data_IF_128327222308
#
_entry.id   IF_128327222308
#
_cell.length_a   1.000
_cell.length_b   1.000
_cell.length_c   1.000
_cell.angle_alpha   90.00
_cell.angle_beta   90.00
_cell.angle_gamma   90.00
#
_symmetry.space_group_name_H-M   'P 1'
#
loop_
_entity.id
_entity.type
_entity.pdbx_description
1 polymer ?
#
# COMPACT_ATOMS: atom_id res chain seq x y z
N UNK A 1 9.59 33.53 40.12
CA UNK A 1 8.86 32.07 39.52
C UNK A 1 8.99 32.89 38.02
N UNK A 2 9.91 32.69 37.20
CA UNK A 2 9.56 33.20 35.67
C UNK A 2 9.72 32.25 34.61
N UNK A 3 8.17 32.20 34.11
CA UNK A 3 8.43 31.03 33.30
C UNK A 3 8.82 30.94 31.95
N UNK A 4 9.30 29.56 31.76
CA UNK A 4 10.48 29.03 30.56
C UNK A 4 9.49 28.90 29.03
N UNK A 5 9.65 29.85 28.68
CA UNK A 5 9.13 29.80 27.45
C UNK A 5 10.09 29.28 26.80
N UNK A 6 9.34 27.87 25.73
CA UNK A 6 9.99 26.94 25.19
C UNK A 6 10.10 27.04 23.61
N UNK A 7 11.02 27.29 23.49
CA UNK A 7 11.65 27.47 22.09
C UNK A 7 11.87 25.90 21.38
N UNK A 8 10.79 25.82 20.55
CA UNK A 8 10.93 24.84 19.32
C UNK A 8 11.69 24.60 18.18
N UNK A 9 12.74 25.23 18.18
CA UNK A 9 12.85 24.94 17.00
C UNK A 9 12.22 24.15 15.25
N UNK A 10 11.65 24.85 14.76
CA UNK A 10 11.38 23.74 13.58
C UNK A 10 12.03 24.16 12.64
N UNK A 11 12.81 23.18 11.99
CA UNK A 11 13.62 22.55 11.39
C UNK A 11 12.51 22.87 10.04
N UNK A 12 12.46 23.46 9.30
CA UNK A 12 12.01 23.40 8.31
C UNK A 12 13.24 23.07 7.10
N UNK A 13 13.07 21.89 6.72
CA UNK A 13 14.00 21.16 5.88
C UNK A 13 13.00 21.16 4.57
N UNK A 14 13.12 21.96 3.32
CA UNK A 14 12.91 22.06 2.12
C UNK A 14 13.54 20.82 1.19
N UNK A 15 13.52 19.90 0.58
CA UNK A 15 14.10 19.44 -0.62
C UNK A 15 12.81 19.74 -1.79
N UNK A 16 13.03 20.67 -1.92
CA UNK A 16 12.66 20.74 -3.96
C UNK A 16 13.56 20.06 -4.90
N UNK A 17 13.17 19.15 -5.21
CA UNK A 17 13.50 18.62 -6.62
C UNK A 17 12.77 17.92 -7.09
N UNK A 18 11.30 18.88 -7.75
CA UNK A 18 10.42 18.88 -8.96
C UNK A 18 11.63 17.93 -10.04
N UNK A 19 11.56 16.72 -10.06
CA UNK A 19 11.43 16.03 -11.67
C UNK A 19 10.48 15.27 -12.37
N UNK A 20 9.62 16.34 -12.77
CA UNK A 20 8.09 15.97 -13.65
C UNK A 20 8.84 15.20 -14.94
N UNK A 21 8.37 13.50 -14.51
CA UNK A 21 8.48 12.84 -15.54
C UNK A 21 7.35 12.84 -15.86
N UNK A 22 6.19 13.45 -16.76
CA UNK A 22 5.10 13.20 -17.46
C UNK A 22 4.67 11.60 -17.88
N UNK A 23 3.70 11.32 -16.75
CA UNK A 23 3.25 9.98 -17.15
C UNK A 23 2.20 10.15 -17.80
N UNK A 24 2.67 9.42 -18.95
CA UNK A 24 1.66 9.45 -20.17
C UNK A 24 0.38 9.28 -19.44
N UNK A 25 -0.97 10.01 -19.82
CA UNK A 25 -1.77 9.82 -19.32
C UNK A 25 -2.70 8.74 -20.24
N UNK A 26 -2.83 7.55 -20.08
CA UNK A 26 -3.46 7.05 -20.78
C UNK A 26 -5.50 6.93 -20.28
N UNK A 27 -5.93 7.25 -20.91
CA UNK A 27 -7.55 7.27 -20.48
C UNK A 27 -7.91 5.87 -20.57
N UNK A 28 -7.83 5.19 -19.40
CA UNK A 28 -8.11 3.79 -19.15
C UNK A 28 -9.85 3.90 -19.13
N UNK A 29 -11.15 3.59 -19.49
CA UNK A 29 -12.41 3.58 -20.04
C UNK A 29 -12.61 3.00 -18.70
N UNK A 30 -13.60 2.86 -17.44
CA UNK A 30 -13.22 1.91 -16.17
C UNK A 30 -14.15 0.82 -16.55
N UNK A 31 -15.22 1.05 -17.78
CA UNK A 31 -15.66 -0.42 -18.05
C UNK A 31 -15.29 -1.19 -18.82
N UNK A 32 -14.93 -2.26 -18.54
CA UNK A 32 -13.83 -3.78 -19.06
C UNK A 32 -12.66 -3.89 -18.47
N UNK A 33 -12.01 -3.55 -17.73
CA UNK A 33 -10.74 -4.38 -17.12
C UNK A 33 -11.08 -5.90 -17.49
N UNK A 34 -10.19 -6.54 -18.52
CA UNK A 34 -10.61 -7.84 -18.43
C UNK A 34 -9.63 -8.75 -17.95
N UNK A 35 -9.80 -9.94 -17.25
CA UNK A 35 -9.36 -11.07 -16.58
C UNK A 35 -7.65 -11.39 -17.06
N UNK A 36 -7.29 -10.62 -18.06
CA UNK A 36 -6.14 -11.21 -18.45
C UNK A 36 -4.88 -10.20 -17.95
N UNK A 37 -5.24 -8.92 -17.23
CA UNK A 37 -4.46 -8.10 -16.33
C UNK A 37 -4.00 -8.67 -14.64
N UNK A 38 -4.99 -9.62 -14.73
CA UNK A 38 -4.31 -10.41 -13.19
C UNK A 38 -3.52 -10.82 -12.47
N UNK A 39 -2.70 -11.61 -13.70
CA UNK A 39 -1.53 -12.35 -13.58
C UNK A 39 -0.35 -11.61 -13.34
N UNK A 40 -0.07 -10.53 -14.28
CA UNK A 40 1.17 -9.71 -14.43
C UNK A 40 1.33 -8.41 -13.38
N UNK A 41 0.20 -8.12 -12.69
CA UNK A 41 0.25 -7.06 -11.89
C UNK A 41 0.64 -7.28 -10.88
N UNK A 42 0.95 -8.94 -9.85
CA UNK A 42 0.49 -9.47 -8.37
C UNK A 42 1.65 -8.63 -7.89
N UNK A 43 3.09 -8.52 -8.38
CA UNK A 43 4.69 -8.29 -8.17
C UNK A 43 4.87 -6.73 -7.96
N UNK A 44 5.05 -6.12 -7.02
CA UNK A 44 5.59 -4.99 -7.01
C UNK A 44 6.04 -4.63 -7.58
N UNK A 45 6.51 -3.38 -8.33
CA UNK A 45 7.39 -2.86 -9.20
C UNK A 45 9.09 -2.25 -7.90
N UNK A 46 9.92 -2.06 -8.20
CA UNK A 46 10.98 -1.12 -7.60
C UNK A 46 10.06 0.01 -6.80
N UNK A 47 9.93 1.02 -7.28
CA UNK A 47 8.84 2.20 -7.24
C UNK A 47 7.96 1.93 -6.21
N UNK A 48 7.06 0.77 -6.46
CA UNK A 48 5.86 0.41 -5.52
C UNK A 48 6.71 -0.29 -4.58
N UNK A 49 7.66 -0.92 -4.20
CA UNK A 49 8.65 -1.41 -3.43
C UNK A 49 9.03 -0.53 -2.38
N UNK A 50 9.69 0.36 -3.31
CA UNK A 50 10.54 1.33 -2.37
C UNK A 50 9.55 2.08 -1.63
N UNK A 51 8.41 2.31 -2.03
CA UNK A 51 7.05 3.52 -1.27
C UNK A 51 6.78 2.95 -0.50
N UNK A 52 6.12 1.88 -0.35
CA UNK A 52 5.96 0.91 0.87
C UNK A 52 6.81 0.30 1.80
N UNK A 53 8.29 0.01 1.14
CA UNK A 53 9.44 0.22 2.71
C UNK A 53 9.46 1.93 3.44
N UNK A 54 8.54 3.07 2.52
CA UNK A 54 8.93 4.18 3.30
C UNK A 54 7.58 4.33 4.02
N UNK A 55 6.58 4.12 3.74
CA UNK A 55 5.48 4.47 4.40
C UNK A 55 5.09 3.44 5.69
N UNK A 56 5.61 2.18 5.09
CA UNK A 56 5.61 1.72 6.56
C UNK A 56 7.22 1.59 7.11
N UNK A 57 7.88 1.85 7.19
CA UNK A 57 8.89 2.13 8.11
C UNK A 57 8.97 1.92 9.09
N UNK A 58 7.99 2.38 10.06
CA UNK A 58 7.81 2.05 11.54
C UNK A 58 7.44 0.85 11.79
N UNK A 59 6.88 -0.01 11.09
CA UNK A 59 5.58 -0.98 11.03
C UNK A 59 6.42 -2.44 10.39
N UNK A 60 6.80 -2.18 9.63
CA UNK A 60 7.60 -3.29 8.88
C UNK A 60 8.94 -3.91 9.00
N UNK A 61 9.62 -3.48 10.37
CA UNK A 61 10.57 -3.77 11.43
C UNK A 61 11.33 -4.13 9.94
N UNK A 62 11.96 -5.16 9.85
CA UNK A 62 13.05 -5.88 9.10
C UNK A 62 12.35 -5.99 7.20
N UNK A 63 11.17 -6.80 7.30
CA UNK A 63 10.49 -7.13 6.01
C UNK A 63 11.01 -6.00 5.28
N UNK A 64 11.68 -6.27 3.88
CA UNK A 64 11.68 -5.23 2.65
C UNK A 64 10.59 -5.70 1.75
N UNK A 65 9.78 -5.01 1.26
CA UNK A 65 8.83 -4.85 0.00
C UNK A 65 9.43 -5.62 -1.19
N UNK A 66 11.10 -5.41 -1.52
CA UNK A 66 11.79 -5.67 -2.96
C UNK A 66 11.19 -7.18 -3.00
N UNK A 67 10.85 -7.70 -4.53
CA UNK A 67 10.36 -8.83 -5.23
C UNK A 67 9.51 -9.86 -3.74
N UNK A 68 8.68 -9.14 -3.65
CA UNK A 68 7.45 -9.81 -2.39
C UNK A 68 6.36 -9.80 -3.13
N UNK A 69 5.33 -11.07 -3.09
CA UNK A 69 4.39 -11.13 -3.26
C UNK A 69 3.03 -10.40 -2.42
N UNK A 70 2.46 -9.36 -2.62
CA UNK A 70 2.06 -8.68 -1.10
C UNK A 70 0.39 -8.29 -1.93
N UNK A 71 -0.75 -8.80 -1.18
CA UNK A 71 -2.21 -8.72 -1.02
C UNK A 71 -2.86 -7.20 -0.53
N UNK A 72 -3.73 -6.55 -1.61
CA UNK A 72 -3.89 -5.51 -1.25
C UNK A 72 -5.33 -5.92 -1.00
N UNK A 73 -6.04 -5.54 0.09
CA UNK A 73 -7.12 -5.83 1.03
C UNK A 73 -8.39 -4.61 1.16
N UNK A 74 -8.65 -4.50 0.22
CA UNK A 74 -10.33 -3.47 0.69
C UNK A 74 -11.03 -4.17 2.22
N UNK A 75 -11.92 -3.55 2.24
CA UNK A 75 -12.73 -4.38 3.77
C UNK A 75 -13.91 -3.93 2.71
N UNK A 76 -14.05 -3.28 2.01
CA UNK A 76 -15.71 -2.89 1.22
C UNK A 76 -15.24 -2.83 0.27
N UNK A 77 -16.02 -3.74 -0.95
CA UNK A 77 -15.80 -3.99 -2.08
C UNK A 77 -14.77 -4.77 -2.83
N UNK A 78 -14.16 -4.65 -3.93
CA UNK A 78 -12.95 -5.18 -4.79
C UNK A 78 -12.46 -3.64 -4.91
N UNK A 79 -11.08 -3.52 -4.66
CA UNK A 79 -10.18 -3.84 -5.46
C UNK A 79 -8.36 -3.89 -5.19
N UNK A 80 -7.48 -4.79 -5.64
CA UNK A 80 -5.96 -4.63 -5.41
C UNK A 80 -5.42 -3.48 -5.35
N UNK A 81 -3.72 -4.27 -5.68
CA UNK A 81 -2.91 -3.06 -6.06
C UNK A 81 -2.83 -1.71 -6.64
N UNK A 82 -3.86 -1.51 -8.05
CA UNK A 82 -3.91 -0.64 -8.71
C UNK A 82 -4.75 0.30 -8.31
N UNK A 83 -5.90 0.34 -7.47
CA UNK A 83 -7.16 0.84 -6.99
C UNK A 83 -5.76 1.97 -5.64
N UNK A 84 -5.30 1.15 -4.75
CA UNK A 84 -3.99 1.42 -3.66
C UNK A 84 -3.16 2.60 -4.03
N UNK A 85 -2.36 2.34 -5.10
CA UNK A 85 -1.76 3.33 -5.72
C UNK A 85 -2.27 4.59 -6.19
N UNK A 86 -3.53 4.19 -7.01
CA UNK A 86 -3.79 5.63 -7.58
C UNK A 86 -4.68 6.55 -6.25
N UNK A 87 -4.76 6.13 -5.00
CA UNK A 87 -5.21 6.42 -3.75
C UNK A 87 -4.14 7.76 -3.24
N UNK A 88 -3.12 6.73 -3.41
CA UNK A 88 -2.13 7.23 -2.95
C UNK A 88 -1.16 8.29 -3.32
N UNK A 89 -1.23 7.86 -5.09
CA UNK A 89 -1.17 9.36 -6.12
C UNK A 89 -2.10 10.70 -6.17
N UNK A 90 -3.49 10.29 -5.65
CA UNK A 90 -4.19 11.41 -5.78
C UNK A 90 -4.13 12.15 -4.19
N UNK A 91 -3.79 11.71 -3.19
CA UNK A 91 -3.45 11.94 -2.09
C UNK A 91 -2.44 12.99 -1.99
N UNK A 92 -1.24 12.36 -2.79
CA UNK A 92 0.05 13.01 -3.36
C UNK A 92 0.11 14.78 -3.74
N UNK A 93 -1.09 14.78 -4.88
CA UNK A 93 -1.13 15.49 -5.35
C UNK A 93 -2.44 16.65 -4.85
N UNK A 94 -3.25 16.22 -3.99
CA UNK A 94 -4.40 16.77 -3.31
C UNK A 94 -4.32 16.31 -1.99
N UNK A 95 -3.68 16.92 -1.06
CA UNK A 95 -3.92 16.90 0.24
C UNK A 95 -5.77 16.71 1.03
N UNK A 96 -6.50 17.16 0.37
CA UNK A 96 -7.56 16.98 0.73
C UNK A 96 -8.57 16.08 0.25
N UNK A 97 -7.41 14.95 -0.89
CA UNK A 97 -8.39 13.48 -0.98
C UNK A 97 -7.85 12.59 0.21
N UNK A 98 -9.28 11.16 0.56
CA UNK A 98 -8.90 10.84 1.58
C UNK A 98 -7.96 9.13 1.30
N UNK A 99 -7.12 9.42 2.43
CA UNK A 99 -5.78 8.57 2.27
C UNK A 99 -5.89 7.57 3.48
N UNK A 100 -5.64 6.56 3.03
CA UNK A 100 -5.12 5.38 4.13
C UNK A 100 -4.05 4.46 4.00
N UNK A 101 -2.85 4.35 4.65
CA UNK A 101 -2.07 3.64 4.32
C UNK A 101 -2.51 2.18 4.39
N UNK A 102 -3.21 2.15 5.49
CA UNK A 102 -3.78 0.53 6.00
C UNK A 102 -2.91 -0.14 7.08
N UNK A 103 -3.14 -1.09 7.21
CA UNK A 103 -2.66 -2.16 8.36
C UNK A 103 -1.32 -3.13 7.12
N UNK A 104 -0.11 -3.52 7.52
CA UNK A 104 0.41 -4.21 7.19
C UNK A 104 0.42 -5.37 7.98
N UNK A 105 0.45 -6.44 7.55
CA UNK A 105 0.78 -8.10 7.79
C UNK A 105 1.39 -8.96 7.45
N UNK A 106 2.70 -9.24 8.42
CA UNK A 106 3.65 -9.61 7.46
C UNK A 106 3.62 -11.51 7.31
N UNK A 107 3.68 -11.99 6.75
CA UNK A 107 3.18 -13.57 6.77
C UNK A 107 4.27 -14.64 7.12
N UNK A 108 4.17 -15.57 8.38
CA UNK A 108 5.29 -16.46 8.32
C UNK A 108 5.11 -17.93 7.12
N UNK A 109 6.11 -18.46 6.91
CA UNK A 109 5.95 -19.66 6.27
C UNK A 109 4.85 -20.50 6.50
N UNK A 110 4.22 -20.59 7.12
CA UNK A 110 2.54 -21.07 7.38
C UNK A 110 1.89 -20.41 6.65
N UNK A 111 1.60 -18.93 7.02
CA UNK A 111 0.48 -18.19 6.61
C UNK A 111 0.41 -17.77 5.11
N UNK A 112 2.23 -17.81 4.81
CA UNK A 112 2.51 -17.62 2.88
C UNK A 112 1.70 -18.95 2.15
N UNK A 113 2.44 -20.31 2.68
CA UNK A 113 1.54 -21.28 2.40
C UNK A 113 0.32 -21.20 2.26
N UNK A 114 -0.63 -21.21 2.67
CA UNK A 114 -1.91 -20.83 3.41
C UNK A 114 -2.84 -19.93 2.45
N UNK A 115 -2.08 -19.10 2.49
CA UNK A 115 -2.23 -18.03 1.43
C UNK A 115 -2.58 -17.72 -0.23
N UNK A 116 -1.52 -19.09 -0.57
CA UNK A 116 -1.25 -18.75 -1.87
C UNK A 116 0.22 -18.47 -1.98
N UNK A 117 0.68 -18.22 -1.65
CA UNK A 117 2.05 -17.55 -1.36
C UNK A 117 2.25 -16.08 -1.46
N UNK A 118 1.45 -15.29 -0.57
CA UNK A 118 1.76 -13.97 -0.51
C UNK A 118 2.71 -13.97 0.57
N UNK A 119 3.65 -13.11 0.49
CA UNK A 119 4.85 -12.93 1.72
C UNK A 119 3.96 -11.49 2.42
N UNK A 120 3.28 -11.31 2.74
CA UNK A 120 1.79 -9.37 3.03
C UNK A 120 1.19 -9.56 2.54
N UNK A 121 0.22 -8.61 3.57
CA UNK A 121 -1.11 -7.98 2.99
C UNK A 121 -0.76 -6.99 3.50
N UNK A 122 -1.93 -5.88 2.76
CA UNK A 122 -2.11 -4.50 2.77
C UNK A 122 -3.33 -4.30 3.03
N UNK A 123 -4.13 -4.09 4.41
CA UNK A 123 -5.50 -4.17 4.85
C UNK A 123 -6.07 -2.57 4.83
N UNK A 124 -6.46 -2.10 3.54
CA UNK A 124 -6.89 -0.84 4.09
C UNK A 124 -8.34 -0.05 3.95
N UNK A 125 -8.87 0.60 4.21
CA UNK A 125 -10.18 1.55 4.63
C UNK A 125 -11.09 0.41 5.78
N UNK A 126 -9.95 -0.28 6.95
CA UNK A 126 -10.50 -0.81 7.93
C UNK A 126 -10.42 -0.24 9.59
N UNK A 127 -11.80 0.14 9.45
CA UNK A 127 -11.96 0.70 10.88
C UNK A 127 -11.24 -0.20 11.51
N UNK A 128 -10.73 -1.74 11.78
CA UNK A 128 -10.47 -2.23 13.14
C UNK A 128 -9.56 -3.14 12.40
N UNK A 129 -8.54 -3.71 13.57
CA UNK A 129 -7.84 -4.73 12.50
C UNK A 129 -8.66 -6.15 12.65
N UNK A 130 -8.38 -6.91 11.51
CA UNK A 130 -8.56 -7.95 11.40
C UNK A 130 -7.64 -8.85 12.11
N UNK A 131 -7.95 -9.92 12.38
CA UNK A 131 -7.18 -11.48 12.73
C UNK A 131 -6.19 -11.74 11.85
N UNK A 132 -5.20 -11.91 11.94
CA UNK A 132 -4.03 -12.19 10.73
C UNK A 132 -5.03 -13.78 9.74
N UNK A 133 -5.65 -14.51 10.51
CA UNK A 133 -5.98 -15.84 10.16
C UNK A 133 -7.50 -15.49 8.71
N UNK A 134 -7.98 -14.48 9.22
CA UNK A 134 -8.91 -13.94 8.30
C UNK A 134 -8.72 -12.89 7.03
N UNK A 135 -7.15 -12.68 7.41
CA UNK A 135 -6.54 -11.89 6.20
C UNK A 135 -6.02 -13.24 5.31
N UNK A 136 -5.10 -14.09 5.71
CA UNK A 136 -4.79 -14.97 5.27
C UNK A 136 -5.90 -15.84 4.15
N UNK A 137 -7.05 -16.11 4.96
CA UNK A 137 -8.33 -16.56 4.51
C UNK A 137 -8.76 -15.83 3.10
N UNK A 138 -8.93 -14.79 3.22
CA UNK A 138 -9.34 -13.18 2.33
C UNK A 138 -8.57 -13.72 1.16
N UNK A 139 -6.98 -13.79 1.36
CA UNK A 139 -5.97 -14.13 0.34
C UNK A 139 -6.17 -15.17 -0.65
N UNK A 140 -6.47 -16.64 0.21
CA UNK A 140 -6.53 -17.50 -0.70
C UNK A 140 -7.73 -17.83 -1.02
N UNK A 141 -8.83 -17.18 -0.37
CA UNK A 141 -10.48 -16.88 -1.64
C UNK A 141 -10.34 -16.43 -2.94
N UNK A 142 -9.32 -15.70 -3.23
CA UNK A 142 -9.17 -14.62 -4.36
C UNK A 142 -8.48 -16.01 -5.19
N UNK A 143 -9.94 -16.06 -6.59
CA UNK A 143 -9.86 -16.72 -7.21
C UNK A 143 -9.02 -16.56 -8.22
N UNK A 144 -7.79 -16.92 -8.80
CA UNK A 144 -6.84 -17.29 -9.81
C UNK A 144 -7.77 -17.89 -10.88
N UNK A 145 -8.31 -17.33 -11.95
CA UNK A 145 -8.97 -17.99 -12.94
C UNK A 145 -8.41 -17.67 -14.29
#
# INVERSE_FOLDING_TARGET
MVGMKKLLVIVCLEMLAFSCSSIHKSNFNYDSVTQKERSDNLLLSETESAYLNRIFETTRKDFDFTNKKVGFIKISGERGKTYYFNMQEKHSTDASYPCDNGTLYIFNATQKAESGGYDAAIVYWSKFSLPIEDVVKRLKNIKLY
#
